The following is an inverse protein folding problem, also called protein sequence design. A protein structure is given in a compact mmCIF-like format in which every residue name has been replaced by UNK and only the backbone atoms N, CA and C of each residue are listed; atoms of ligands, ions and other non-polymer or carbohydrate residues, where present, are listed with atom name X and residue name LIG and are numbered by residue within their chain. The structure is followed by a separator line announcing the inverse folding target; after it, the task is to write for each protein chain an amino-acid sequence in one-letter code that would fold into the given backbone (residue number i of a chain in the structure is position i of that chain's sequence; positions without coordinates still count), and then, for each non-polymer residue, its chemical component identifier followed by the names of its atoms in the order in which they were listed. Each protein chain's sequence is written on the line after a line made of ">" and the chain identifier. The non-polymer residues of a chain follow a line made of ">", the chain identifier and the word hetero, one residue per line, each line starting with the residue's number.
data_IF_454321299690
#
_entry.id   IF_454321299690
#
_cell.length_a   1.000
_cell.length_b   1.000
_cell.length_c   1.000
_cell.angle_alpha   90.00
_cell.angle_beta   90.00
_cell.angle_gamma   90.00
#
_symmetry.space_group_name_H-M   'P 1'
#
loop_
_entity.id
_entity.type
_entity.pdbx_description
1 polymer ?
#
# COMPACT_ATOMS: atom_id res chain seq x y z
N UNK A 1 46.99 -56.27 2.37
CA UNK A 1 46.56 -55.62 3.52
C UNK A 1 48.09 -54.05 3.02
N UNK A 2 48.60 -54.59 1.80
CA UNK A 2 49.81 -53.41 2.04
C UNK A 2 48.96 -52.10 0.57
N UNK A 3 47.90 -52.73 -0.34
CA UNK A 3 47.51 -51.59 -0.59
C UNK A 3 47.16 -50.71 -0.11
N UNK A 4 46.01 -50.93 0.36
CA UNK A 4 45.23 -49.91 1.58
C UNK A 4 46.20 -48.75 1.99
N UNK A 5 47.23 -49.42 2.97
CA UNK A 5 48.40 -48.87 3.27
C UNK A 5 49.04 -47.64 2.40
N UNK A 6 48.69 -48.24 0.95
CA UNK A 6 49.73 -47.30 -0.01
C UNK A 6 48.79 -46.26 -0.58
N UNK A 7 47.26 -46.04 -0.55
CA UNK A 7 46.54 -45.22 -1.19
C UNK A 7 46.14 -43.95 0.28
N UNK A 8 46.26 -44.65 1.32
CA UNK A 8 46.01 -43.83 2.28
C UNK A 8 47.24 -42.60 2.57
N UNK A 9 48.39 -43.16 2.24
CA UNK A 9 49.68 -42.37 1.74
C UNK A 9 49.79 -41.67 0.80
N UNK A 10 48.87 -41.72 -0.10
CA UNK A 10 48.92 -41.19 -1.21
C UNK A 10 48.21 -39.57 -1.56
N UNK A 11 47.36 -39.59 -0.62
CA UNK A 11 46.26 -38.66 -0.21
C UNK A 11 46.02 -37.44 0.68
N UNK A 12 47.20 -37.96 1.59
CA UNK A 12 47.57 -37.16 2.62
C UNK A 12 49.00 -36.17 2.36
N UNK A 13 50.10 -36.79 1.20
CA UNK A 13 50.76 -36.06 0.29
C UNK A 13 50.29 -35.16 -0.33
N UNK A 14 49.48 -35.32 -1.27
CA UNK A 14 48.76 -34.40 -1.81
C UNK A 14 49.09 -32.80 -1.64
N UNK A 15 48.04 -32.56 -0.42
CA UNK A 15 48.19 -31.42 0.52
C UNK A 15 48.90 -31.20 0.76
N UNK A 16 50.22 -31.44 1.23
CA UNK A 16 51.29 -31.39 1.78
C UNK A 16 52.44 -30.73 1.17
N UNK A 17 52.98 -29.24 1.43
CA UNK A 17 54.22 -28.65 0.83
C UNK A 17 55.75 -28.97 0.81
N UNK A 18 56.23 -29.05 0.04
CA UNK A 18 57.33 -29.44 0.20
C UNK A 18 58.41 -28.85 1.54
N UNK A 19 58.54 -29.11 2.69
CA UNK A 19 59.42 -28.32 4.09
C UNK A 19 60.03 -27.53 3.18
N UNK A 20 59.93 -25.64 3.57
CA UNK A 20 60.96 -24.88 3.05
C UNK A 20 61.84 -24.73 3.83
N UNK A 21 63.50 -24.71 3.19
CA UNK A 21 64.35 -25.23 4.10
C UNK A 21 64.43 -23.94 4.68
N UNK A 22 64.79 -24.08 5.92
CA UNK A 22 65.01 -23.62 7.12
C UNK A 22 64.14 -22.10 7.64
N UNK A 23 63.92 -22.21 9.11
CA UNK A 23 63.17 -21.08 9.68
C UNK A 23 61.06 -21.22 10.18
N UNK A 24 60.57 -21.48 9.31
CA UNK A 24 59.34 -21.50 9.59
C UNK A 24 58.84 -22.72 11.11
N UNK A 25 59.40 -22.41 12.23
CA UNK A 25 59.10 -23.83 12.79
C UNK A 25 57.57 -23.81 12.88
N UNK A 26 56.71 -24.72 12.52
CA UNK A 26 56.17 -25.58 13.03
C UNK A 26 56.28 -26.14 13.90
N UNK A 27 57.04 -26.54 14.86
CA UNK A 27 57.77 -27.81 15.41
C UNK A 27 58.91 -28.43 14.84
N UNK A 28 59.93 -27.78 15.25
CA UNK A 28 61.31 -28.76 14.32
C UNK A 28 61.24 -30.11 14.52
N UNK A 29 60.00 -30.59 14.35
CA UNK A 29 59.82 -32.33 14.52
C UNK A 29 58.94 -32.61 13.32
N UNK A 30 59.39 -33.40 12.14
CA UNK A 30 59.15 -33.96 10.82
C UNK A 30 57.80 -34.37 11.69
N UNK A 31 56.54 -34.67 11.32
CA UNK A 31 55.27 -35.17 11.36
C UNK A 31 55.53 -36.74 10.89
N UNK A 32 56.30 -37.56 11.32
CA UNK A 32 56.61 -39.26 10.90
C UNK A 32 55.09 -39.62 11.28
N UNK A 33 54.96 -40.37 10.44
CA UNK A 33 53.32 -40.96 10.93
C UNK A 33 53.16 -41.74 12.16
N UNK A 34 54.65 -42.34 12.28
CA UNK A 34 54.50 -43.14 13.33
C UNK A 34 54.00 -41.94 15.00
N UNK A 35 54.15 -40.89 14.83
CA UNK A 35 53.72 -39.92 16.02
C UNK A 35 52.29 -38.83 16.31
N UNK A 36 51.56 -38.94 15.04
CA UNK A 36 50.57 -38.90 15.67
C UNK A 36 49.55 -39.80 16.39
N UNK A 37 49.04 -39.15 17.79
CA UNK A 37 48.12 -40.02 18.49
C UNK A 37 46.86 -40.24 17.32
N UNK A 38 46.13 -41.29 17.58
CA UNK A 38 44.79 -41.33 17.14
C UNK A 38 43.40 -41.50 18.08
N UNK A 39 42.39 -40.35 17.77
CA UNK A 39 41.24 -40.54 18.23
C UNK A 39 40.73 -42.02 18.34
N UNK A 40 39.55 -42.48 19.39
CA UNK A 40 38.96 -43.86 19.19
C UNK A 40 38.32 -44.37 17.89
N UNK A 41 38.08 -43.17 17.52
CA UNK A 41 37.12 -42.84 16.17
C UNK A 41 38.17 -43.09 14.76
N UNK A 42 39.16 -43.10 14.98
CA UNK A 42 40.20 -43.07 13.87
C UNK A 42 41.22 -41.82 12.93
N UNK A 43 40.42 -40.57 14.35
CA UNK A 43 40.84 -39.34 13.30
C UNK A 43 42.01 -39.16 13.60
N UNK A 44 43.28 -38.09 13.08
CA UNK A 44 44.41 -37.88 13.44
C UNK A 44 44.25 -36.52 14.70
N UNK A 45 44.72 -36.91 15.89
CA UNK A 45 45.01 -35.83 16.83
C UNK A 45 46.14 -34.95 16.82
N UNK A 46 46.43 -33.58 16.56
CA UNK A 46 47.08 -32.59 16.88
C UNK A 46 47.53 -32.55 18.21
N UNK A 47 46.91 -32.88 19.17
CA UNK A 47 47.43 -32.59 20.66
C UNK A 47 47.44 -30.89 20.89
N UNK A 48 46.58 -29.86 19.92
CA UNK A 48 46.93 -28.74 20.04
C UNK A 48 47.76 -28.11 19.69
N UNK A 49 48.50 -29.00 19.06
CA UNK A 49 49.92 -28.16 17.88
C UNK A 49 49.52 -27.36 16.43
N UNK A 50 49.78 -26.91 16.01
CA UNK A 50 49.90 -26.01 14.58
C UNK A 50 50.26 -27.04 13.65
N UNK A 51 49.22 -27.26 12.04
CA UNK A 51 49.46 -28.29 11.75
C UNK A 51 50.31 -27.33 10.39
N UNK A 52 51.39 -27.08 9.77
CA UNK A 52 52.12 -26.30 8.74
C UNK A 52 52.04 -26.79 7.31
N UNK A 53 52.77 -26.19 7.04
CA UNK A 53 53.37 -26.60 5.53
C UNK A 53 52.18 -27.70 4.83
N UNK A 54 50.82 -26.94 5.04
CA UNK A 54 49.53 -27.61 3.97
C UNK A 54 49.33 -26.67 2.80
N UNK A 55 49.24 -27.26 1.72
CA UNK A 55 48.74 -26.66 0.43
C UNK A 55 47.55 -25.91 0.73
N UNK A 56 47.18 -24.94 -0.33
CA UNK A 56 45.54 -24.22 -0.16
C UNK A 56 44.78 -25.56 -0.94
N UNK A 57 43.40 -25.67 -0.13
CA UNK A 57 42.60 -26.97 -0.58
C UNK A 57 42.01 -26.81 -1.96
N UNK A 58 41.90 -28.20 -2.58
CA UNK A 58 41.60 -28.11 -3.90
C UNK A 58 40.10 -28.50 -3.93
N UNK A 59 39.78 -29.54 -2.98
CA UNK A 59 38.72 -30.68 -3.15
C UNK A 59 38.25 -30.24 -1.81
N UNK A 60 36.57 -30.80 -1.77
CA UNK A 60 36.50 -30.35 -0.39
C UNK A 60 36.63 -30.44 0.52
N UNK A 61 37.28 -31.95 0.33
CA UNK A 61 38.14 -32.88 1.97
C UNK A 61 39.24 -32.24 2.10
N UNK A 62 39.85 -31.25 1.65
CA UNK A 62 40.97 -30.97 2.22
C UNK A 62 41.15 -30.08 3.22
N UNK A 63 42.42 -30.20 4.21
CA UNK A 63 42.14 -29.38 4.87
C UNK A 63 42.65 -27.82 4.85
N UNK A 64 41.76 -26.96 5.35
CA UNK A 64 41.74 -25.35 4.73
C UNK A 64 43.14 -24.41 5.69
N UNK A 65 43.43 -23.97 5.20
CA UNK A 65 45.04 -23.61 5.53
C UNK A 65 44.17 -21.56 6.24
N UNK A 66 44.58 -21.00 7.17
CA UNK A 66 43.89 -19.62 7.39
C UNK A 66 44.38 -19.23 6.56
N UNK A 67 45.57 -18.77 5.68
CA UNK A 67 45.58 -18.31 4.63
C UNK A 67 44.52 -18.19 3.40
N UNK A 68 44.01 -18.92 3.56
CA UNK A 68 43.20 -19.84 2.42
C UNK A 68 41.55 -19.10 3.08
N UNK A 69 41.43 -19.40 4.03
CA UNK A 69 40.27 -18.85 4.55
C UNK A 69 40.17 -17.57 4.83
N UNK A 70 41.36 -16.52 5.59
CA UNK A 70 41.30 -15.20 5.64
C UNK A 70 41.48 -14.54 3.69
N UNK A 71 41.49 -15.29 2.86
CA UNK A 71 41.43 -14.68 1.58
C UNK A 71 40.12 -14.85 1.19
N UNK A 72 39.50 -15.82 1.17
CA UNK A 72 37.86 -15.61 1.24
C UNK A 72 36.87 -14.73 1.94
N UNK A 73 37.23 -14.76 3.06
CA UNK A 73 36.68 -14.00 3.69
C UNK A 73 36.64 -12.51 3.34
N UNK A 74 38.16 -12.11 2.98
CA UNK A 74 38.73 -10.77 2.16
C UNK A 74 37.45 -10.39 1.27
N UNK A 75 37.66 -11.80 0.04
CA UNK A 75 36.83 -11.50 -1.23
C UNK A 75 35.82 -11.09 -0.90
N UNK A 76 34.65 -11.89 -0.09
CA UNK A 76 33.13 -11.71 0.45
C UNK A 76 33.06 -10.28 1.41
N UNK A 77 33.68 -9.65 2.07
CA UNK A 77 33.93 -8.03 2.46
C UNK A 77 33.84 -7.43 1.33
N UNK A 78 34.58 -7.16 0.44
CA UNK A 78 34.70 -6.30 -0.83
C UNK A 78 33.18 -6.36 -1.07
N UNK A 79 33.19 -8.04 -1.96
CA UNK A 79 31.64 -7.82 -2.72
C UNK A 79 30.75 -7.03 -1.57
N UNK A 80 30.29 -7.82 -0.72
CA UNK A 80 29.96 -6.36 0.35
C UNK A 80 29.62 -5.26 0.21
N UNK A 81 30.85 -4.98 0.56
CA UNK A 81 31.10 -3.50 0.38
C UNK A 81 30.64 -2.73 -0.79
N UNK A 82 31.24 -3.77 -1.89
CA UNK A 82 30.38 -3.16 -3.38
C UNK A 82 28.92 -3.59 -3.03
N UNK A 83 28.50 -3.26 -2.65
CA UNK A 83 26.82 -3.87 -2.51
C UNK A 83 26.26 -2.73 -1.79
N UNK A 84 26.75 -2.33 -0.80
CA UNK A 84 26.70 -1.81 -0.01
C UNK A 84 26.74 -0.04 -0.38
N UNK A 85 27.85 0.49 -1.40
CA UNK A 85 28.11 1.04 -1.75
C UNK A 85 27.00 1.74 -2.94
N UNK A 86 26.19 0.40 -3.57
CA UNK A 86 25.56 0.46 -4.52
C UNK A 86 24.03 1.05 -4.10
N UNK A 87 23.73 0.60 -3.21
CA UNK A 87 22.45 0.18 -2.36
C UNK A 87 22.34 2.02 -1.38
N UNK A 88 23.67 2.25 -1.27
CA UNK A 88 23.36 3.87 -0.59
C UNK A 88 23.40 5.08 -1.72
N UNK A 89 23.77 4.01 -2.87
CA UNK A 89 23.86 5.45 -3.85
C UNK A 89 22.43 5.22 -5.03
N UNK A 90 21.52 3.97 -4.95
CA UNK A 90 20.35 4.55 -5.46
C UNK A 90 19.37 4.62 -4.05
N UNK A 91 19.56 4.63 -2.63
CA UNK A 91 18.97 5.23 -1.77
C UNK A 91 19.17 6.70 -2.01
N UNK A 92 20.35 7.44 -2.15
CA UNK A 92 20.51 8.97 -1.89
C UNK A 92 19.92 9.42 -2.65
N UNK A 93 19.29 9.01 -4.17
CA UNK A 93 18.85 9.62 -5.42
C UNK A 93 17.35 9.55 -5.02
N UNK A 94 16.88 7.95 -4.66
CA UNK A 94 15.44 8.24 -4.37
C UNK A 94 14.86 8.68 -3.39
N UNK A 95 15.65 8.96 -2.44
CA UNK A 95 14.59 9.57 -0.94
C UNK A 95 14.61 11.18 -0.80
N UNK A 96 15.15 11.61 -2.04
CA UNK A 96 14.80 13.10 -1.42
C UNK A 96 13.62 13.26 -2.97
N UNK A 97 13.50 12.66 -4.23
CA UNK A 97 12.47 12.57 -4.94
C UNK A 97 10.85 12.37 -4.14
N UNK A 98 10.79 11.25 -3.23
CA UNK A 98 9.65 11.16 -2.52
C UNK A 98 9.63 11.51 -1.69
N UNK A 99 10.60 12.56 -0.55
CA UNK A 99 10.02 13.78 -0.14
C UNK A 99 9.67 15.14 -0.33
N UNK A 100 9.71 15.37 -1.89
CA UNK A 100 9.53 16.33 -2.66
C UNK A 100 7.79 15.36 -3.08
N UNK A 101 7.57 14.62 -3.55
CA UNK A 101 6.61 13.89 -4.09
C UNK A 101 5.53 13.70 -2.58
N UNK A 102 6.30 13.65 -1.18
CA UNK A 102 5.06 13.96 -0.01
C UNK A 102 4.58 15.41 0.36
N UNK A 103 5.76 16.22 -0.16
CA UNK A 103 5.61 17.64 0.06
C UNK A 103 4.24 18.38 -0.78
N UNK A 104 4.34 17.84 -1.99
CA UNK A 104 3.64 18.31 -2.88
C UNK A 104 1.68 17.50 -2.52
N UNK A 105 2.14 16.12 -2.37
CA UNK A 105 0.75 15.39 -1.97
C UNK A 105 0.59 16.51 -0.87
N UNK A 106 1.11 16.29 0.33
CA UNK A 106 0.35 17.20 1.54
C UNK A 106 -0.59 18.74 0.80
N UNK A 107 0.56 19.38 0.13
CA UNK A 107 -0.19 20.99 -0.85
C UNK A 107 -1.33 20.55 -0.91
N UNK A 108 -1.64 19.54 -2.08
CA UNK A 108 -2.78 19.16 -2.74
C UNK A 108 -3.84 18.84 -2.06
N UNK A 109 -3.86 17.89 -0.76
CA UNK A 109 -4.57 17.40 0.51
C UNK A 109 -5.15 18.79 0.83
N UNK A 110 -4.25 20.06 0.79
CA UNK A 110 -4.69 21.23 1.75
C UNK A 110 -5.39 21.94 0.73
N UNK A 111 -5.38 22.17 -0.30
CA UNK A 111 -6.28 22.85 -1.40
C UNK A 111 -7.47 22.00 -1.41
N UNK A 112 -7.24 20.97 -1.53
CA UNK A 112 -8.16 19.83 -1.82
C UNK A 112 -9.54 20.27 -0.65
N UNK A 113 -8.68 20.03 0.88
CA UNK A 113 -9.88 20.80 1.60
C UNK A 113 -10.51 21.83 1.56
N UNK A 114 -9.60 22.70 1.15
CA UNK A 114 -10.30 24.33 0.91
C UNK A 114 -11.15 23.92 -0.08
N UNK A 115 -11.04 24.06 -0.90
CA UNK A 115 -12.68 23.54 -2.09
C UNK A 115 -13.21 23.11 -1.53
N UNK A 116 -13.21 22.24 -0.85
CA UNK A 116 -14.72 21.23 0.04
C UNK A 116 -15.23 22.06 0.71
N UNK A 117 -14.60 22.68 1.54
CA UNK A 117 -15.18 24.04 2.70
C UNK A 117 -15.92 24.72 1.96
N UNK A 118 -15.80 25.44 0.92
CA UNK A 118 -15.99 26.58 0.07
C UNK A 118 -17.57 25.86 -1.10
N UNK A 119 -17.30 24.54 -1.35
CA UNK A 119 -18.71 24.06 -1.80
C UNK A 119 -19.40 23.44 -1.21
N UNK A 120 -19.39 23.33 0.23
CA UNK A 120 -19.87 22.90 1.63
C UNK A 120 -20.67 24.24 1.99
N UNK A 121 -20.23 25.17 1.86
CA UNK A 121 -20.95 26.81 2.08
C UNK A 121 -21.54 27.34 1.17
N UNK A 122 -21.22 27.26 -0.26
CA UNK A 122 -22.46 27.49 -1.70
C UNK A 122 -23.50 26.71 -1.49
N UNK A 123 -23.58 25.07 -1.19
CA UNK A 123 -24.50 24.50 -1.22
C UNK A 123 -25.27 25.19 0.21
N UNK A 124 -25.04 25.02 1.18
CA UNK A 124 -25.83 25.76 2.49
C UNK A 124 -26.53 26.99 2.06
N UNK A 125 -26.26 27.37 1.31
CA UNK A 125 -26.63 28.72 0.68
C UNK A 125 -27.67 28.88 -0.09
N UNK A 126 -27.01 28.04 -1.01
CA UNK A 126 -28.45 27.52 -1.94
C UNK A 126 -29.41 26.76 -1.28
N UNK A 127 -29.27 25.78 -0.02
CA UNK A 127 -30.37 24.95 0.29
C UNK A 127 -31.10 26.38 1.27
N UNK A 128 -30.53 27.47 1.93
CA UNK A 128 -31.39 28.27 2.54
C UNK A 128 -32.15 28.88 1.72
N UNK A 129 -31.55 29.43 0.02
CA UNK A 129 -32.02 30.16 -0.88
C UNK A 129 -33.75 29.60 -1.17
N UNK A 130 -33.24 27.83 -1.64
CA UNK A 130 -34.36 27.08 -1.95
C UNK A 130 -35.62 26.43 -0.93
N UNK A 131 -35.45 26.39 0.29
CA UNK A 131 -36.29 27.27 1.78
C UNK A 131 -37.56 28.33 1.43
N UNK A 132 -36.57 29.29 1.51
CA UNK A 132 -36.98 30.78 1.46
C UNK A 132 -38.06 30.27 0.31
N UNK A 133 -37.81 30.18 -1.38
CA UNK A 133 -38.69 30.42 -2.02
C UNK A 133 -39.75 28.86 -1.73
N UNK A 134 -39.64 27.93 -1.47
CA UNK A 134 -40.80 27.39 -1.39
C UNK A 134 -41.78 27.74 -0.03
N UNK A 135 -41.65 28.46 0.63
CA UNK A 135 -42.45 29.36 1.72
C UNK A 135 -42.77 30.34 1.28
N UNK A 136 -42.56 30.86 0.60
CA UNK A 136 -42.78 31.55 -0.45
C UNK A 136 -43.87 30.98 -1.52
N UNK A 137 -43.84 30.01 -2.49
CA UNK A 137 -44.50 29.76 -3.25
C UNK A 137 -45.59 28.83 -2.95
N UNK A 138 -45.54 28.08 -1.30
CA UNK A 138 -46.71 27.69 -0.30
C UNK A 138 -47.72 28.95 -0.16
N UNK A 139 -47.21 30.41 0.23
CA UNK A 139 -48.06 31.19 0.39
C UNK A 139 -48.90 31.79 -0.47
N UNK A 140 -48.12 31.96 -1.60
CA UNK A 140 -49.25 31.78 -3.13
C UNK A 140 -50.18 31.16 -3.51
N UNK A 141 -49.82 30.00 -2.77
CA UNK A 141 -50.47 28.60 -3.62
C UNK A 141 -52.11 28.15 -2.47
N UNK A 142 -51.39 29.17 -1.27
CA UNK A 142 -52.47 29.38 -0.23
C UNK A 142 -53.67 30.44 -0.52
N UNK A 143 -53.00 32.15 -1.16
CA UNK A 143 -53.79 32.73 -1.84
C UNK A 143 -54.65 32.26 -2.65
N UNK A 144 -54.12 31.37 -3.58
CA UNK A 144 -54.68 31.31 -5.07
C UNK A 144 -56.20 30.36 -4.87
N UNK A 145 -55.46 29.19 -4.00
CA UNK A 145 -56.65 28.65 -3.02
C UNK A 145 -58.14 29.26 -2.22
N UNK A 146 -57.88 30.53 -1.59
CA UNK A 146 -58.36 30.93 -0.95
C UNK A 146 -59.27 31.94 -1.86
N UNK A 147 -58.85 32.95 -3.02
CA UNK A 147 -59.65 33.50 -4.54
C UNK A 147 -60.64 32.39 -4.84
N UNK A 148 -59.50 30.56 -5.18
CA UNK A 148 -60.52 30.25 -6.22
C UNK A 148 -62.12 30.08 -5.59
N UNK A 149 -61.66 29.57 -4.10
CA UNK A 149 -63.29 29.77 -3.02
C UNK A 149 -63.97 30.59 -3.19
N UNK A 150 -63.36 31.90 -3.09
CA UNK A 150 -64.36 33.14 -3.15
C UNK A 150 -64.61 33.43 -4.57
N UNK A 151 -64.29 33.23 -5.22
CA UNK A 151 -64.93 32.66 -6.92
C UNK A 151 -65.80 31.69 -7.13
N UNK A 152 -65.36 30.58 -6.70
CA UNK A 152 -66.68 29.51 -6.88
C UNK A 152 -67.94 30.01 -5.90
N UNK A 153 -68.08 30.50 -4.63
CA UNK A 153 -69.02 31.32 -4.03
C UNK A 153 -69.49 32.12 -4.74
N UNK A 154 -69.21 33.09 -5.68
CA UNK A 154 -69.83 34.40 -5.95
C UNK A 154 -70.84 33.53 -7.32
N UNK A 155 -69.59 32.53 -8.13
CA UNK A 155 -70.38 31.84 -9.17
C UNK A 155 -71.77 30.62 -8.52
N UNK A 156 -71.33 30.46 -7.57
CA UNK A 156 -72.78 29.67 -7.02
C UNK A 156 -74.03 30.49 -6.75
N UNK A 157 -73.54 31.62 -6.27
CA UNK A 157 -74.89 32.84 -5.67
C UNK A 157 -74.90 33.41 -7.34
N UNK A 158 -74.62 33.64 -8.34
CA UNK A 158 -74.92 33.93 -9.07
C UNK A 158 -75.66 32.84 -9.74
N UNK A 159 -75.39 31.61 -10.03
CA UNK A 159 -76.22 30.89 -11.01
C UNK A 159 -77.48 30.37 -9.83
N UNK A 160 -77.39 30.36 -8.56
CA UNK A 160 -78.71 30.61 -8.08
C UNK A 160 -79.68 31.66 -8.25
N UNK A 161 -78.80 33.05 -8.19
CA UNK A 161 -80.01 34.18 -8.64
C UNK A 161 -80.44 33.23 -9.94
N UNK A 162 -80.02 33.37 -11.14
CA UNK A 162 -80.76 33.30 -12.27
C UNK A 162 -81.41 31.98 -12.40
N UNK A 163 -81.33 31.07 -11.73
CA UNK A 163 -82.20 30.04 -11.52
C UNK A 163 -83.27 30.24 -11.28
N UNK A 164 -83.08 31.24 -10.38
CA UNK A 164 -84.50 32.34 -9.56
C UNK A 164 -85.18 32.62 -10.42
N UNK A 165 -84.48 33.44 -11.06
CA UNK A 165 -85.01 34.65 -12.30
C UNK A 165 -85.86 33.60 -13.43
N UNK A 166 -85.38 32.77 -13.41
CA UNK A 166 -85.67 31.62 -14.66
C UNK A 166 -87.32 31.22 -14.13
N UNK A 167 -86.89 30.94 -12.95
CA UNK A 167 -87.98 30.30 -12.85
C UNK A 167 -89.62 31.18 -12.32
N UNK A 168 -89.39 32.15 -12.25
CA UNK A 168 -90.17 33.56 -12.34
C UNK A 168 -90.72 33.80 -13.06
N UNK A 169 -89.94 33.73 -14.30
CA UNK A 169 -90.12 34.16 -15.55
C UNK A 169 -91.21 32.78 -16.31
N UNK A 170 -90.89 31.78 -15.87
CA UNK A 170 -91.64 30.46 -16.43
C UNK A 170 -92.76 30.73 -15.49
N UNK A 171 -93.33 31.17 -14.34
CA UNK A 171 -94.56 31.51 -13.92
C UNK A 171 -94.87 32.48 -14.27
N UNK A 172 -94.48 33.73 -14.73
CA UNK A 172 -95.44 34.62 -15.46
C UNK A 172 -95.53 34.70 -16.97
N UNK A 173 -94.75 33.45 -17.67
CA UNK A 173 -94.87 33.22 -19.16
C UNK A 173 -96.59 32.49 -19.14
N UNK A 174 -96.67 31.63 -18.05
CA UNK A 174 -98.07 30.50 -17.91
C UNK A 174 -98.85 31.52 -17.46
N UNK A 175 -98.78 32.51 -16.47
CA UNK A 175 -99.82 33.19 -16.35
C UNK A 175 -100.62 34.19 -17.59
N UNK A 176 -99.40 34.01 -18.28
CA UNK A 176 -100.10 35.35 -19.68
C UNK A 176 -100.84 34.07 -20.14
N UNK A 177 -100.26 32.94 -20.66
CA UNK A 177 -101.08 31.95 -21.57
C UNK A 177 -102.38 31.66 -20.90
N UNK A 178 -102.47 31.44 -19.25
CA UNK A 178 -103.84 31.30 -18.79
C UNK A 178 -104.39 32.56 -19.07
N UNK A 179 -104.45 33.91 -19.44
CA UNK A 179 -105.01 35.02 -19.51
C UNK A 179 -105.39 35.01 -21.23
N UNK A 180 -104.64 34.77 -21.78
CA UNK A 180 -104.95 34.45 -23.53
C UNK A 180 -106.54 33.74 -23.55
N UNK A 181 -106.44 32.96 -23.08
CA UNK A 181 -107.52 31.23 -23.30
C UNK A 181 -108.77 31.93 -22.68
N UNK A 182 -108.83 33.17 -21.93
CA UNK A 182 -109.97 33.62 -21.66
C UNK A 182 -110.61 35.10 -22.11
#
# INVERSE_FOLDING_TARGET
>A
MDAIKSEISQDLKRNLETPLTDISKCGTEEIHSSFLPHTLDGNYDVGGKRLCNIKDPVDAQDCATMIYVAKQNKELRRYLDSVVVKLDGIIWKQLPALELHEKDLKRHEKDLKSKVNIHEKEIGNLLLLENKTNVRLQSLEDKINDSERRLKLKQDFLENGLNNIQHQLSLLQKRIEDLEKK
#
